data_IF_234435869124
#
_entry.id   IF_234435869124
#
_cell.length_a   1.000
_cell.length_b   1.000
_cell.length_c   1.000
_cell.angle_alpha   90.00
_cell.angle_beta   90.00
_cell.angle_gamma   90.00
#
_symmetry.space_group_name_H-M   'P 1'
#
loop_
_entity.id
_entity.type
_entity.pdbx_description
1 polymer ?
#
# COMPACT_ATOMS: atom_id res chain seq x y z
N UNK A 1 -18.61 41.03 -35.69
CA UNK A 1 -17.39 41.44 -34.50
C UNK A 1 -18.13 40.93 -33.43
N UNK A 2 -17.90 39.75 -32.57
CA UNK A 2 -19.10 39.07 -31.62
C UNK A 2 -18.37 40.06 -30.48
N UNK A 3 -19.11 40.24 -29.52
CA UNK A 3 -19.08 40.97 -28.30
C UNK A 3 -19.22 40.26 -27.35
N UNK A 4 -17.73 39.32 -26.45
CA UNK A 4 -18.06 38.61 -25.73
C UNK A 4 -18.21 39.44 -24.04
N UNK A 5 -19.67 39.39 -23.58
CA UNK A 5 -20.33 39.68 -22.74
C UNK A 5 -19.61 38.82 -21.58
N UNK A 6 -18.39 38.77 -20.79
CA UNK A 6 -17.82 38.09 -19.41
C UNK A 6 -17.98 38.68 -18.43
N UNK A 7 -18.23 38.38 -16.96
CA UNK A 7 -18.50 38.82 -15.90
C UNK A 7 -16.94 38.67 -15.37
N UNK A 8 -16.07 37.98 -15.86
CA UNK A 8 -14.27 37.69 -15.55
C UNK A 8 -13.52 38.88 -15.85
N UNK A 9 -12.64 39.27 -14.95
CA UNK A 9 -11.81 39.74 -15.41
C UNK A 9 -10.51 38.82 -15.50
N UNK A 10 -9.60 38.46 -16.61
CA UNK A 10 -8.08 37.67 -16.61
C UNK A 10 -7.50 38.11 -15.30
N UNK A 11 -7.44 37.13 -14.64
CA UNK A 11 -6.19 37.16 -13.81
C UNK A 11 -5.05 36.43 -13.69
N UNK A 12 -3.68 36.70 -12.26
CA UNK A 12 -2.22 35.61 -13.20
C UNK A 12 -1.80 35.86 -14.04
N UNK A 13 -1.23 34.27 -14.72
CA UNK A 13 -0.78 34.24 -16.20
C UNK A 13 -2.16 34.44 -17.76
N UNK A 14 -2.99 34.66 -17.25
CA UNK A 14 -4.18 34.93 -18.16
C UNK A 14 -4.27 36.21 -18.82
N UNK A 15 -3.52 37.50 -18.44
CA UNK A 15 -3.36 38.56 -19.43
C UNK A 15 -2.33 38.60 -20.47
N UNK A 16 -1.51 37.52 -20.20
CA UNK A 16 0.34 37.58 -20.64
C UNK A 16 -0.46 36.42 -21.94
N UNK A 17 -1.17 35.05 -21.67
CA UNK A 17 -1.35 33.88 -22.30
C UNK A 17 -2.62 34.64 -23.10
N UNK A 18 -3.21 35.75 -23.01
CA UNK A 18 -4.32 36.19 -23.73
C UNK A 18 -3.62 37.18 -24.88
N UNK A 19 -2.70 38.16 -24.35
CA UNK A 19 -1.69 39.22 -25.09
C UNK A 19 -0.71 38.39 -26.57
N UNK A 20 -0.33 37.02 -25.97
CA UNK A 20 0.28 36.25 -26.77
C UNK A 20 -0.47 35.45 -27.97
N UNK A 21 -1.61 35.00 -27.16
CA UNK A 21 -2.34 34.31 -28.22
C UNK A 21 -3.07 35.26 -29.57
N UNK A 22 -3.71 36.57 -28.79
CA UNK A 22 -4.03 37.55 -29.69
C UNK A 22 -3.13 37.81 -30.38
N UNK A 23 -2.03 38.33 -30.24
CA UNK A 23 -0.25 38.47 -31.28
C UNK A 23 -0.38 37.40 -32.13
N UNK A 24 -0.40 35.97 -32.00
CA UNK A 24 -0.17 34.68 -33.08
C UNK A 24 -1.39 35.18 -33.80
N UNK A 25 -2.68 35.14 -32.88
CA UNK A 25 -3.83 35.53 -33.89
C UNK A 25 -3.56 36.78 -35.18
N UNK A 26 -3.47 37.60 -34.76
CA UNK A 26 -3.07 38.85 -35.87
C UNK A 26 -1.95 38.40 -36.73
N UNK A 27 -1.02 38.21 -36.75
CA UNK A 27 0.03 37.39 -37.30
C UNK A 27 -0.05 35.92 -37.99
N UNK A 28 -1.42 35.70 -38.26
CA UNK A 28 -1.46 34.53 -39.20
C UNK A 28 -1.09 33.04 -38.86
N UNK A 29 -0.78 33.05 -37.39
CA UNK A 29 -0.65 31.47 -36.78
C UNK A 29 -1.44 30.52 -36.81
N UNK A 30 -1.79 29.94 -37.96
CA UNK A 30 -3.16 28.81 -37.49
C UNK A 30 -3.31 28.00 -36.88
N UNK A 31 -2.42 27.31 -36.29
CA UNK A 31 -2.32 26.25 -34.88
C UNK A 31 -1.19 27.48 -33.84
N UNK A 32 -1.94 27.30 -32.33
CA UNK A 32 -1.69 28.05 -31.36
C UNK A 32 -1.83 26.95 -30.34
N UNK A 33 -0.99 26.84 -29.48
CA UNK A 33 -0.65 25.72 -28.46
C UNK A 33 -0.48 26.68 -27.30
N UNK A 34 -1.89 26.60 -26.39
CA UNK A 34 -2.24 27.59 -25.27
C UNK A 34 -1.59 25.76 -24.16
N UNK A 35 -0.53 26.07 -23.67
CA UNK A 35 -0.65 25.38 -22.45
C UNK A 35 -1.09 25.41 -21.36
N UNK A 36 -1.85 25.06 -20.85
CA UNK A 36 -3.03 25.52 -19.74
C UNK A 36 -2.41 25.74 -18.45
N UNK A 37 -2.68 26.14 -17.69
CA UNK A 37 -2.41 26.68 -16.68
C UNK A 37 -1.74 25.28 -15.68
N UNK A 38 -0.37 25.24 -15.66
CA UNK A 38 0.26 24.55 -15.38
C UNK A 38 0.58 24.83 -13.51
N UNK A 39 -0.23 24.60 -12.93
CA UNK A 39 -0.12 25.10 -11.34
C UNK A 39 -1.27 25.82 -11.13
N UNK A 40 -2.28 25.15 -11.60
CA UNK A 40 -3.89 25.61 -11.57
C UNK A 40 -4.40 26.01 -9.92
N UNK A 41 -3.31 25.55 -8.85
CA UNK A 41 -3.12 25.22 -7.27
C UNK A 41 -4.42 24.18 -6.97
N UNK A 42 -4.99 23.15 -8.15
CA UNK A 42 -6.19 21.79 -7.83
C UNK A 42 -5.11 20.98 -7.72
N UNK A 43 -4.91 20.72 -6.26
CA UNK A 43 -4.03 19.73 -5.58
C UNK A 43 -4.77 18.95 -4.21
N UNK A 44 -4.34 17.60 -3.83
CA UNK A 44 -4.72 17.01 -2.71
C UNK A 44 -3.83 17.65 -2.03
N UNK A 45 -4.18 17.12 -0.28
CA UNK A 45 -2.83 17.31 0.35
C UNK A 45 -1.85 15.86 0.52
N UNK A 46 -0.57 15.94 1.09
CA UNK A 46 0.60 15.12 0.50
C UNK A 46 0.00 13.65 1.15
N UNK A 47 -0.63 13.52 2.59
CA UNK A 47 -1.35 12.62 3.36
C UNK A 47 -2.31 11.38 2.47
N UNK A 48 -2.81 12.02 1.32
CA UNK A 48 -4.27 11.63 0.87
C UNK A 48 -3.30 10.14 -0.17
N UNK A 49 -4.02 9.11 0.37
CA UNK A 49 -3.92 7.73 -0.44
C UNK A 49 -3.92 7.77 -1.51
N UNK A 50 -3.61 7.23 -2.58
CA UNK A 50 -3.61 7.26 -4.39
C UNK A 50 -3.07 5.69 -4.40
N UNK A 51 -4.42 5.04 -5.33
CA UNK A 51 -3.82 3.66 -6.35
C UNK A 51 -3.29 4.14 -7.70
N UNK A 52 -1.98 3.45 -8.01
CA UNK A 52 -1.11 4.08 -8.93
C UNK A 52 -1.06 2.76 -9.86
N UNK A 53 -1.26 2.33 -10.66
CA UNK A 53 -1.10 1.02 -11.80
C UNK A 53 0.32 1.59 -12.54
N UNK A 54 1.49 0.48 -11.81
CA UNK A 54 2.52 0.69 -12.25
C UNK A 54 3.17 -0.54 -13.40
N UNK A 55 3.05 -0.72 -14.47
CA UNK A 55 2.93 -1.99 -15.51
C UNK A 55 1.51 -3.02 -14.77
N UNK A 56 2.04 -4.31 -14.53
CA UNK A 56 1.04 -4.91 -13.83
C UNK A 56 1.26 -4.67 -12.53
N UNK A 57 1.64 -3.87 -11.91
CA UNK A 57 1.33 -3.68 -10.19
C UNK A 57 0.72 -2.11 -10.01
N UNK A 58 0.33 -2.97 -8.93
CA UNK A 58 -0.70 -1.55 -8.39
C UNK A 58 -0.01 -1.17 -6.96
N UNK A 59 0.00 0.14 -6.75
CA UNK A 59 0.90 1.37 -5.80
C UNK A 59 -0.83 1.78 -5.14
N UNK A 60 -0.33 1.38 -3.52
CA UNK A 60 -1.46 2.40 -2.87
C UNK A 60 -0.53 2.87 -1.60
N UNK A 61 -0.44 3.96 -1.83
CA UNK A 61 0.21 4.48 -0.69
C UNK A 61 -0.29 6.51 -0.79
N UNK A 62 0.51 7.14 0.43
CA UNK A 62 0.24 8.46 -0.19
C UNK A 62 0.54 9.67 -0.85
N UNK A 63 0.24 9.74 -1.39
CA UNK A 63 0.69 10.71 -2.72
C UNK A 63 1.50 11.73 -2.62
N UNK A 64 1.85 12.19 -1.84
CA UNK A 64 3.10 13.31 -1.29
C UNK A 64 4.37 12.35 -1.13
N UNK A 65 4.34 10.99 -0.86
CA UNK A 65 5.42 10.04 -0.59
C UNK A 65 5.90 9.14 -1.81
N UNK A 66 4.65 9.14 -2.67
CA UNK A 66 4.67 8.75 -4.05
C UNK A 66 5.75 9.72 -4.86
N UNK A 67 5.36 10.91 -4.89
CA UNK A 67 5.54 12.42 -5.71
C UNK A 67 7.35 12.27 -4.75
N UNK A 68 7.52 12.92 -3.59
CA UNK A 68 8.75 13.18 -3.22
C UNK A 68 10.27 11.80 -3.97
N UNK A 69 9.54 10.33 -3.40
CA UNK A 69 10.67 9.57 -3.35
C UNK A 69 10.83 10.05 -5.33
N UNK A 70 9.56 10.19 -6.07
CA UNK A 70 10.20 10.18 -7.47
C UNK A 70 10.97 11.15 -8.02
N UNK A 71 10.83 12.58 -7.36
CA UNK A 71 11.56 13.81 -7.48
C UNK A 71 13.07 13.89 -6.62
N UNK A 72 13.05 13.01 -5.49
CA UNK A 72 14.82 12.55 -5.16
C UNK A 72 15.27 11.90 -5.79
N UNK A 73 14.64 10.84 -6.69
CA UNK A 73 15.18 9.92 -7.78
C UNK A 73 15.87 10.55 -8.85
N UNK A 74 14.67 11.77 -9.40
CA UNK A 74 15.03 12.15 -10.84
C UNK A 74 14.87 13.71 -10.62
N UNK A 75 15.84 14.01 -9.44
CA UNK A 75 16.05 15.71 -9.18
C UNK A 75 16.57 16.68 -10.51
N UNK A 76 17.12 15.92 -11.18
CA UNK A 76 18.15 16.51 -12.43
C UNK A 76 17.26 16.52 -13.53
N UNK A 77 15.82 16.22 -13.23
CA UNK A 77 14.79 15.87 -14.52
C UNK A 77 13.63 17.25 -13.94
N UNK A 78 13.84 17.43 -12.89
CA UNK A 78 12.72 18.58 -12.56
C UNK A 78 12.18 19.80 -12.92
N UNK A 79 11.60 20.03 -13.51
CA UNK A 79 10.88 21.57 -13.91
C UNK A 79 10.55 22.19 -13.12
N UNK A 80 11.33 23.53 -12.71
CA UNK A 80 10.87 24.36 -11.72
C UNK A 80 9.98 25.91 -12.47
N UNK A 81 8.63 25.46 -11.70
CA UNK A 81 7.94 26.64 -12.09
C UNK A 81 7.02 27.43 -11.32
N UNK A 82 7.69 28.60 -10.76
CA UNK A 82 7.57 29.80 -9.59
C UNK A 82 7.02 29.11 -8.65
N UNK A 83 5.94 28.78 -8.15
CA UNK A 83 5.56 28.20 -7.01
C UNK A 83 5.52 26.99 -6.94
N UNK A 84 6.12 26.23 -8.08
CA UNK A 84 5.76 24.16 -8.60
C UNK A 84 6.76 23.78 -8.89
N UNK A 85 6.85 22.51 -8.91
CA UNK A 85 7.72 21.77 -8.90
C UNK A 85 6.67 20.50 -10.23
N UNK A 86 7.71 20.20 -11.17
CA UNK A 86 6.91 19.00 -12.02
C UNK A 86 8.15 18.23 -12.38
N UNK A 87 7.40 16.88 -12.56
CA UNK A 87 8.38 16.53 -13.43
C UNK A 87 7.37 15.58 -14.61
N UNK A 88 8.02 15.10 -15.47
CA UNK A 88 7.36 14.82 -16.83
C UNK A 88 7.36 13.05 -16.28
N UNK A 89 6.39 12.19 -16.38
CA UNK A 89 6.49 10.95 -16.35
C UNK A 89 6.85 10.40 -17.66
N UNK A 90 7.69 11.13 -18.77
CA UNK A 90 8.00 10.14 -19.80
C UNK A 90 9.58 10.37 -19.64
N UNK A 91 9.98 10.85 -19.07
CA UNK A 91 11.42 11.15 -17.89
C UNK A 91 11.85 9.94 -17.22
N UNK A 92 11.10 9.40 -16.32
CA UNK A 92 11.24 8.33 -15.28
C UNK A 92 11.43 7.07 -15.81
N UNK A 93 12.28 6.27 -15.28
CA UNK A 93 12.33 4.82 -15.75
C UNK A 93 11.43 3.74 -15.60
N UNK A 94 10.43 4.35 -14.87
CA UNK A 94 9.63 3.18 -13.69
C UNK A 94 8.23 2.93 -14.75
N UNK A 95 8.58 3.32 -16.22
CA UNK A 95 7.19 2.77 -17.25
C UNK A 95 6.55 3.69 -16.94
N UNK A 96 5.11 3.29 -17.61
CA UNK A 96 3.89 4.39 -17.82
C UNK A 96 3.02 4.26 -16.76
N UNK A 97 2.79 4.94 -15.53
CA UNK A 97 2.09 5.24 -14.85
C UNK A 97 0.53 5.69 -14.66
N UNK A 98 0.10 4.84 -14.45
CA UNK A 98 -1.84 4.98 -14.27
C UNK A 98 -2.19 5.22 -13.06
N UNK A 99 -3.29 6.31 -13.49
CA UNK A 99 -4.58 6.38 -12.56
C UNK A 99 -5.69 5.87 -12.69
N UNK A 100 -6.84 5.58 -11.73
CA UNK A 100 -7.68 5.34 -12.03
C UNK A 100 -8.50 6.50 -12.13
N UNK A 101 -9.38 6.66 -13.31
CA UNK A 101 -9.83 7.89 -13.74
C UNK A 101 -11.29 7.62 -14.03
N UNK A 102 -12.68 8.55 -13.79
CA UNK A 102 -13.69 8.36 -14.81
C UNK A 102 -13.79 9.22 -15.63
N UNK A 103 -14.63 8.67 -16.68
CA UNK A 103 -14.53 8.67 -18.07
C UNK A 103 -16.27 9.52 -18.20
N UNK A 104 -15.93 10.75 -17.78
CA UNK A 104 -17.32 11.64 -18.11
C UNK A 104 -18.17 11.33 -18.91
N UNK A 105 -18.12 10.62 -19.99
CA UNK A 105 -18.88 10.62 -21.01
C UNK A 105 -19.94 9.00 -20.90
N UNK A 106 -18.81 8.21 -20.68
CA UNK A 106 -19.17 6.65 -20.17
C UNK A 106 -19.84 6.40 -19.09
N UNK A 107 -19.10 7.41 -18.17
CA UNK A 107 -19.23 7.18 -16.53
C UNK A 107 -18.98 5.69 -15.92
N UNK A 108 -17.71 5.25 -16.83
CA UNK A 108 -17.58 4.24 -16.08
C UNK A 108 -15.92 4.42 -16.16
N UNK A 109 -15.08 3.84 -14.86
CA UNK A 109 -14.01 3.57 -14.22
C UNK A 109 -12.19 3.02 -15.20
N UNK A 110 -11.80 3.67 -16.04
CA UNK A 110 -10.45 3.15 -16.22
C UNK A 110 -9.24 3.79 -16.05
N UNK A 111 -8.48 3.18 -16.26
CA UNK A 111 -7.13 3.28 -15.95
C UNK A 111 -6.67 4.00 -17.27
N UNK A 112 -5.67 5.47 -16.95
CA UNK A 112 -5.37 6.49 -17.69
C UNK A 112 -3.97 6.48 -17.45
N UNK A 113 -3.34 6.75 -18.41
CA UNK A 113 -1.79 7.45 -18.19
C UNK A 113 -1.57 8.80 -17.43
N UNK A 114 -0.91 8.62 -16.56
CA UNK A 114 -0.07 9.70 -15.98
C UNK A 114 0.95 10.24 -17.12
N UNK A 115 0.88 11.89 -16.94
CA UNK A 115 1.37 12.34 -17.93
C UNK A 115 2.55 12.81 -17.03
N UNK A 116 2.35 13.71 -15.94
CA UNK A 116 3.13 14.77 -15.03
C UNK A 116 2.90 14.48 -14.05
N UNK A 117 3.65 14.52 -12.97
CA UNK A 117 3.76 14.40 -11.20
C UNK A 117 3.71 16.18 -11.19
N UNK A 118 3.42 16.61 -10.11
CA UNK A 118 3.69 18.02 -9.97
C UNK A 118 3.00 18.26 -8.06
N UNK A 119 4.18 19.08 -7.76
CA UNK A 119 4.22 19.81 -6.00
C UNK A 119 3.97 20.84 -6.04
N UNK A 120 3.40 21.46 -5.29
CA UNK A 120 2.91 22.85 -5.20
C UNK A 120 3.31 23.48 -3.69
N UNK A 121 3.94 24.66 -3.65
CA UNK A 121 3.55 25.13 -2.00
C UNK A 121 2.16 24.90 -1.85
N UNK A 122 2.02 24.71 -0.68
CA UNK A 122 0.55 24.72 0.02
C UNK A 122 0.41 25.89 0.46
N UNK A 123 -1.42 26.50 -0.27
CA UNK A 123 -1.85 27.70 0.31
C UNK A 123 -2.18 27.51 2.05
N UNK A 124 -1.77 28.71 2.25
CA UNK A 124 -2.86 28.76 4.06
C UNK A 124 -3.82 28.36 4.57
N UNK A 125 -4.86 27.97 3.53
CA UNK A 125 -6.27 27.49 3.36
C UNK A 125 -6.35 26.23 2.52
N UNK A 126 -6.65 25.44 3.68
CA UNK A 126 -7.38 23.59 2.91
C UNK A 126 -8.58 23.62 2.95
N UNK A 127 -9.20 23.19 2.15
CA UNK A 127 -11.03 22.48 2.25
C UNK A 127 -10.77 20.86 2.93
N UNK A 128 -11.87 20.70 3.90
CA UNK A 128 -12.08 19.38 3.72
C UNK A 128 -13.46 18.88 3.33
N UNK A 129 -13.50 17.87 2.44
CA UNK A 129 -14.78 17.62 1.88
C UNK A 129 -15.19 16.22 2.44
N UNK A 130 -16.28 16.06 3.01
CA UNK A 130 -16.38 15.14 3.98
C UNK A 130 -18.13 14.78 3.19
N UNK A 131 -17.88 13.13 2.79
CA UNK A 131 -19.30 12.54 2.45
C UNK A 131 -20.15 11.74 3.55
N UNK A 132 -21.21 11.83 3.37
CA UNK A 132 -22.08 11.22 4.23
C UNK A 132 -22.15 10.02 4.56
N UNK A 133 -21.23 9.45 4.25
CA UNK A 133 -20.32 7.73 4.21
C UNK A 133 -19.31 7.83 5.17
N UNK A 134 -18.79 8.99 5.17
CA UNK A 134 -17.40 9.01 5.98
C UNK A 134 -16.10 9.17 5.42
N UNK A 135 -16.08 9.29 3.91
CA UNK A 135 -14.91 9.48 3.27
C UNK A 135 -14.56 10.75 3.17
N UNK A 136 -13.34 11.46 3.04
CA UNK A 136 -12.99 12.40 3.69
C UNK A 136 -11.98 12.58 2.71
N UNK A 137 -11.36 13.95 2.01
CA UNK A 137 -10.58 14.20 1.42
C UNK A 137 -10.23 15.61 1.78
N UNK A 138 -8.86 15.91 1.74
CA UNK A 138 -7.86 17.56 1.71
C UNK A 138 -7.73 18.21 0.66
N UNK A 139 -8.03 19.07 0.37
CA UNK A 139 -8.20 19.45 -0.98
C UNK A 139 -7.40 21.20 -0.92
N UNK A 140 -7.39 21.80 -2.14
CA UNK A 140 -7.14 23.24 -2.56
C UNK A 140 -8.68 23.94 -2.96
N UNK A 141 -8.79 24.90 -2.43
CA UNK A 141 -10.56 25.84 -3.02
C UNK A 141 -10.02 25.63 -4.47
N UNK A 142 -9.65 25.46 -4.72
CA UNK A 142 -9.93 25.35 -6.76
C UNK A 142 -9.84 24.00 -7.18
N UNK A 143 -9.97 22.87 -6.33
CA UNK A 143 -9.56 21.54 -6.90
C UNK A 143 -11.29 21.59 -7.16
N UNK A 144 -11.10 20.06 -8.25
CA UNK A 144 -12.63 20.42 -8.96
C UNK A 144 -13.34 18.62 -8.44
N UNK A 145 -14.66 18.60 -8.35
CA UNK A 145 -15.11 17.65 -8.10
C UNK A 145 -16.45 17.69 -9.38
N UNK A 146 -16.35 16.39 -9.96
CA UNK A 146 -17.26 15.60 -10.58
C UNK A 146 -18.75 16.08 -9.40
N UNK A 147 -19.99 16.12 -9.89
CA UNK A 147 -21.12 16.06 -8.78
C UNK A 147 -22.41 15.81 -9.81
N UNK A 148 -23.04 15.16 -8.97
CA UNK A 148 -24.57 14.84 -9.62
C UNK A 148 -25.39 16.09 -8.89
N UNK A 149 -26.11 16.68 -9.71
CA UNK A 149 -26.76 17.79 -8.82
C UNK A 149 -28.03 18.05 -9.73
N UNK A 150 -29.46 18.10 -9.11
CA UNK A 150 -30.63 18.01 -10.01
C UNK A 150 -30.73 16.92 -11.56
N UNK A 151 -29.72 15.91 -11.28
CA UNK A 151 -29.36 15.07 -12.05
C UNK A 151 -28.70 14.81 -12.99
N UNK A 152 -27.96 16.38 -13.33
CA UNK A 152 -26.98 16.86 -14.08
C UNK A 152 -25.80 16.46 -13.74
N UNK A 153 -24.81 15.97 -14.35
CA UNK A 153 -23.57 15.78 -14.29
C UNK A 153 -22.29 16.86 -14.26
N UNK A 154 -21.93 17.22 -13.34
CA UNK A 154 -21.13 18.77 -13.84
C UNK A 154 -20.17 18.69 -12.98
N UNK A 155 -18.80 19.60 -13.22
CA UNK A 155 -17.94 19.46 -12.79
C UNK A 155 -17.69 21.35 -11.97
N UNK A 156 -17.62 21.12 -10.73
CA UNK A 156 -17.65 22.24 -9.95
C UNK A 156 -16.14 22.19 -9.20
N UNK A 157 -15.73 23.64 -8.50
CA UNK A 157 -14.49 23.63 -7.83
C UNK A 157 -15.33 23.56 -6.40
N UNK A 158 -13.99 22.99 -5.46
CA UNK A 158 -14.31 22.88 -4.18
C UNK A 158 -15.10 23.71 -3.10
N UNK A 159 -14.72 25.23 -3.21
CA UNK A 159 -15.63 26.16 -2.57
C UNK A 159 -17.01 26.51 -3.28
N UNK A 160 -17.48 25.54 -3.97
CA UNK A 160 -18.54 25.66 -4.76
C UNK A 160 -19.62 24.17 -4.44
N UNK A 161 -19.11 23.57 -3.70
CA UNK A 161 -20.28 22.10 -3.39
C UNK A 161 -20.73 23.09 -2.56
N UNK A 162 -21.82 22.15 -2.10
CA UNK A 162 -22.74 22.25 -1.59
C UNK A 162 -23.18 20.76 -0.62
N UNK A 163 -23.82 21.13 0.47
CA UNK A 163 -24.27 19.24 1.58
C UNK A 163 -25.20 18.84 0.80
N UNK A 164 -25.78 18.86 -0.17
CA UNK A 164 -26.77 18.40 -1.18
C UNK A 164 -26.17 17.58 -2.30
N UNK A 165 -25.38 18.11 -2.96
CA UNK A 165 -24.39 17.61 -3.90
C UNK A 165 -24.15 16.07 -3.54
N UNK A 166 -24.24 15.09 -4.46
CA UNK A 166 -24.05 14.06 -4.56
C UNK A 166 -22.40 14.05 -5.49
N UNK A 167 -21.32 12.99 -4.82
CA UNK A 167 -20.21 12.72 -5.24
C UNK A 167 -20.02 11.43 -5.90
N UNK A 168 -19.86 11.31 -6.85
CA UNK A 168 -19.85 10.20 -7.84
C UNK A 168 -18.82 9.20 -7.46
N UNK A 169 -18.93 8.12 -7.26
CA UNK A 169 -17.83 6.94 -6.62
C UNK A 169 -17.51 6.00 -7.27
N UNK A 170 -16.10 5.27 -7.86
CA UNK A 170 -16.12 4.21 -8.92
C UNK A 170 -17.46 2.87 -7.95
N UNK A 171 -17.75 2.03 -8.50
CA UNK A 171 -18.11 0.90 -7.87
C UNK A 171 -17.45 -0.18 -7.67
N UNK A 172 -16.09 -0.44 -7.87
CA UNK A 172 -15.15 -0.90 -7.55
C UNK A 172 -13.94 -0.12 -7.61
N UNK A 173 -12.74 -1.20 -7.10
CA UNK A 173 -11.24 -0.75 -7.83
C UNK A 173 -10.89 -1.93 -8.79
N UNK A 174 -10.47 -2.15 -9.60
CA UNK A 174 -10.30 -3.15 -10.81
C UNK A 174 -9.04 -3.80 -9.59
N UNK A 175 -9.39 -5.16 -9.70
CA UNK A 175 -8.70 -6.18 -8.94
C UNK A 175 -7.72 -6.76 -10.32
N UNK A 176 -6.57 -7.22 -9.34
CA UNK A 176 -5.70 -7.90 -10.50
C UNK A 176 -6.10 -9.18 -10.23
N UNK A 177 -6.26 -10.11 -11.76
CA UNK A 177 -6.87 -11.41 -12.14
C UNK A 177 -5.58 -12.51 -11.63
N UNK A 178 -4.34 -12.16 -11.59
CA UNK A 178 -2.87 -13.47 -11.08
C UNK A 178 -2.72 -13.23 -10.30
N UNK A 179 -2.77 -14.36 -9.43
CA UNK A 179 -2.02 -14.38 -7.93
C UNK A 179 -1.06 -13.86 -7.94
N UNK A 180 -0.85 -13.31 -6.90
CA UNK A 180 0.72 -13.04 -6.46
C UNK A 180 1.41 -14.21 -5.86
N UNK A 181 2.42 -14.60 -6.57
CA UNK A 181 2.85 -15.79 -6.30
C UNK A 181 4.08 -15.34 -4.99
N UNK A 182 5.02 -14.36 -5.17
CA UNK A 182 5.76 -14.25 -4.26
C UNK A 182 6.32 -13.02 -3.60
N UNK A 183 6.79 -12.37 -2.57
CA UNK A 183 7.57 -11.46 -1.84
C UNK A 183 8.86 -11.13 -1.81
N UNK A 184 8.96 -10.36 -2.08
CA UNK A 184 11.17 -10.35 -1.83
C UNK A 184 11.26 -9.49 -0.26
N UNK A 185 11.84 -10.30 0.02
CA UNK A 185 12.25 -10.45 1.79
C UNK A 185 13.54 -9.45 1.76
N UNK A 186 14.46 -9.53 1.17
CA UNK A 186 15.37 -8.30 0.49
C UNK A 186 14.83 -6.99 1.02
N UNK A 187 14.23 -6.95 -0.02
CA UNK A 187 13.57 -5.40 0.00
C UNK A 187 13.00 -4.95 1.53
N UNK A 188 12.26 -6.03 1.90
CA UNK A 188 11.23 -5.54 3.58
C UNK A 188 12.26 -5.48 4.41
N UNK A 189 13.51 -6.06 4.52
CA UNK A 189 14.18 -6.44 5.30
C UNK A 189 15.84 -5.88 5.17
N UNK A 190 15.62 -5.02 4.42
CA UNK A 190 17.31 -4.57 3.83
C UNK A 190 18.04 -3.79 5.23
N UNK A 191 16.99 -3.49 6.14
CA UNK A 191 17.79 -2.30 7.56
C UNK A 191 17.40 -2.99 8.62
N UNK A 192 17.28 -4.35 8.58
CA UNK A 192 16.95 -5.11 9.73
C UNK A 192 18.63 -6.04 9.99
N UNK A 193 19.33 -6.30 11.25
CA UNK A 193 20.15 -6.70 11.64
C UNK A 193 19.97 -8.53 11.16
N UNK A 194 19.71 -8.58 10.67
CA UNK A 194 19.95 -10.28 9.60
C UNK A 194 21.31 -10.42 8.83
N UNK A 195 21.19 -11.75 8.89
CA UNK A 195 22.66 -12.54 7.80
C UNK A 195 21.76 -13.02 6.79
N UNK A 196 22.50 -13.06 5.44
CA UNK A 196 22.36 -13.72 4.36
C UNK A 196 23.02 -14.83 4.20
N UNK A 197 23.24 -16.17 3.69
CA UNK A 197 24.15 -16.80 3.34
C UNK A 197 24.84 -16.24 2.33
N UNK A 198 25.64 -15.83 2.38
CA UNK A 198 26.79 -15.31 1.51
C UNK A 198 27.49 -15.45 0.77
N UNK A 199 27.68 -17.00 0.87
CA UNK A 199 28.61 -17.90 0.12
C UNK A 199 27.67 -17.66 -1.48
N UNK A 200 26.48 -17.87 -2.15
CA UNK A 200 26.70 -17.22 -3.22
C UNK A 200 26.66 -16.02 -3.74
N UNK A 201 26.47 -14.85 -2.64
CA UNK A 201 27.56 -13.61 -3.40
C UNK A 201 28.73 -14.03 -3.68
N UNK A 202 29.71 -14.42 -2.48
CA UNK A 202 30.67 -14.50 -2.68
C UNK A 202 31.22 -14.81 -4.16
N UNK A 203 30.49 -16.28 -4.76
CA UNK A 203 30.69 -16.89 -5.53
C UNK A 203 30.66 -16.26 -7.38
N UNK A 204 29.23 -15.51 -7.03
CA UNK A 204 28.97 -14.77 -8.02
C UNK A 204 29.76 -13.64 -8.02
N UNK A 205 30.42 -12.92 -6.98
CA UNK A 205 30.98 -11.79 -7.18
C UNK A 205 32.28 -12.14 -7.84
N UNK A 206 32.89 -13.37 -7.75
CA UNK A 206 34.23 -13.97 -7.81
C UNK A 206 34.18 -14.08 -9.52
N UNK A 207 32.75 -14.19 -10.19
CA UNK A 207 32.62 -14.00 -11.60
C UNK A 207 32.77 -12.64 -12.60
N UNK A 208 32.95 -11.92 -11.95
CA UNK A 208 33.02 -10.31 -12.47
C UNK A 208 34.44 -9.89 -11.71
N UNK A 209 34.93 -10.10 -10.29
CA UNK A 209 35.79 -9.54 -9.79
C UNK A 209 36.63 -10.28 -9.17
N UNK A 210 38.02 -9.56 -9.17
CA UNK A 210 39.15 -10.54 -8.24
C UNK A 210 38.81 -10.87 -7.07
N UNK A 211 39.35 -11.77 -6.34
CA UNK A 211 39.81 -12.10 -4.70
C UNK A 211 40.23 -11.14 -4.52
N UNK A 212 41.35 -10.19 -4.22
CA UNK A 212 42.00 -8.89 -3.89
C UNK A 212 40.78 -8.14 -3.96
N UNK A 213 39.91 -8.04 -5.14
CA UNK A 213 39.10 -6.68 -4.75
C UNK A 213 38.08 -7.01 -3.97
N UNK A 214 37.67 -7.81 -4.15
CA UNK A 214 36.43 -8.22 -2.91
C UNK A 214 37.14 -8.41 -1.31
N UNK A 215 38.14 -8.75 -1.29
CA UNK A 215 38.72 -8.87 0.00
C UNK A 215 39.45 -7.18 0.58
N UNK A 216 39.99 -6.64 -0.65
CA UNK A 216 39.96 -4.59 -0.20
C UNK A 216 38.62 -4.22 -0.02
N UNK A 217 36.91 -4.42 -0.48
CA UNK A 217 35.90 -4.55 -0.35
C UNK A 217 35.43 -4.18 1.13
N UNK A 218 36.12 -5.52 1.66
CA UNK A 218 35.27 -5.93 2.73
C UNK A 218 36.61 -5.22 3.92
N UNK A 219 37.44 -4.84 4.04
CA UNK A 219 38.36 -3.98 4.94
C UNK A 219 37.74 -2.91 5.90
N UNK A 220 36.53 -2.20 5.40
CA UNK A 220 35.50 -1.77 5.67
C UNK A 220 34.79 -2.14 6.64
N UNK A 221 34.64 -3.35 6.70
CA UNK A 221 33.45 -4.09 7.85
C UNK A 221 34.42 -5.06 8.60
N UNK A 222 35.24 -6.02 8.31
CA UNK A 222 35.96 -6.76 8.94
C UNK A 222 37.64 -6.51 9.02
N UNK A 223 37.41 -6.81 10.69
CA UNK A 223 39.62 -6.25 10.85
C UNK A 223 40.04 -7.42 10.03
N UNK A 224 39.49 -8.68 10.07
CA UNK A 224 40.30 -9.85 9.55
C UNK A 224 39.41 -10.15 7.98
N UNK A 225 39.22 -9.41 6.95
CA UNK A 225 38.63 -9.59 5.86
C UNK A 225 39.17 -10.65 5.24
N UNK A 226 40.33 -11.24 4.86
CA UNK A 226 40.90 -12.37 3.86
C UNK A 226 40.50 -13.29 4.75
N UNK A 227 40.63 -13.82 5.96
CA UNK A 227 40.09 -14.97 6.75
C UNK A 227 38.30 -15.35 6.38
N UNK A 228 37.98 -13.92 6.97
CA UNK A 228 36.38 -14.01 6.79
C UNK A 228 35.68 -14.36 5.05
N UNK A 229 36.37 -13.83 3.80
CA UNK A 229 36.26 -13.94 2.72
C UNK A 229 36.46 -15.71 2.22
N UNK A 230 37.53 -16.25 2.64
CA UNK A 230 37.59 -17.69 2.41
C UNK A 230 36.73 -18.49 3.75
N UNK A 231 36.31 -18.06 4.64
CA UNK A 231 35.30 -18.63 5.77
C UNK A 231 33.69 -18.89 5.05
N UNK A 232 33.45 -17.12 3.91
CA UNK A 232 32.27 -17.52 3.15
C UNK A 232 32.47 -18.17 2.20
N UNK A 233 33.41 -18.15 1.48
CA UNK A 233 33.57 -19.33 0.46
C UNK A 233 33.85 -20.55 0.36
N UNK A 234 34.58 -20.73 1.41
CA UNK A 234 34.18 -22.00 1.70
C UNK A 234 33.14 -22.66 2.62
N UNK A 235 32.23 -22.12 2.76
CA UNK A 235 30.88 -22.36 3.29
C UNK A 235 31.54 -22.74 5.29
N UNK A 236 32.47 -22.30 5.41
CA UNK A 236 32.53 -22.31 6.90
C UNK A 236 31.90 -21.41 7.97
N UNK A 237 31.62 -20.69 7.77
CA UNK A 237 30.95 -19.45 8.73
C UNK A 237 30.58 -18.19 7.03
N UNK A 238 29.17 -19.14 6.15
CA UNK A 238 28.92 -18.31 5.91
C UNK A 238 27.93 -16.84 5.95
N UNK A 239 27.72 -17.28 6.66
CA UNK A 239 26.96 -15.22 7.48
C UNK A 239 27.36 -14.05 6.87
N UNK A 240 26.73 -13.39 6.23
CA UNK A 240 26.68 -11.84 5.79
C UNK A 240 25.71 -11.21 6.20
N UNK A 241 25.80 -10.18 6.89
CA UNK A 241 25.04 -9.23 7.52
C UNK A 241 24.19 -8.59 6.09
N UNK A 242 23.62 -8.72 6.07
CA UNK A 242 22.48 -8.04 5.10
C UNK A 242 22.74 -6.70 4.74
N UNK A 243 22.89 -5.68 5.42
CA UNK A 243 23.35 -4.42 5.40
C UNK A 243 25.01 -4.15 4.45
N UNK A 244 25.75 -4.78 5.00
CA UNK A 244 27.39 -5.51 4.47
C UNK A 244 27.20 -6.06 3.06
N UNK A 245 26.43 -7.25 2.92
CA UNK A 245 26.08 -7.39 1.77
C UNK A 245 25.73 -6.41 0.49
N UNK A 246 23.98 -5.48 1.01
CA UNK A 246 24.29 -4.57 -0.22
C UNK A 246 25.32 -3.68 -0.72
N UNK A 247 26.22 -3.15 0.34
CA UNK A 247 27.14 -1.99 0.86
C UNK A 247 28.57 -2.55 -0.16
N UNK A 248 28.82 -3.99 0.12
CA UNK A 248 29.85 -4.60 -0.69
C UNK A 248 29.00 -4.37 -2.66
N UNK A 249 27.72 -5.23 -2.35
CA UNK A 249 27.68 -5.00 -3.74
C UNK A 249 27.81 -3.65 -4.55
N UNK A 250 27.26 -2.21 -3.93
CA UNK A 250 27.41 -1.16 -4.57
C UNK A 250 28.73 -0.67 -4.17
N UNK A 251 29.96 -0.71 -3.54
CA UNK A 251 31.01 -0.61 -3.65
C UNK A 251 31.95 -1.64 -5.06
N UNK A 252 31.63 -2.52 -5.04
CA UNK A 252 31.99 -3.43 -6.23
C UNK A 252 31.59 -3.18 -7.68
N UNK A 253 30.15 -2.00 -7.47
CA UNK A 253 29.48 -1.80 -8.74
C UNK A 253 28.91 -3.32 -9.00
N UNK A 254 28.60 -3.90 -8.37
CA UNK A 254 27.82 -5.12 -8.95
C UNK A 254 26.04 -5.21 -8.58
N UNK A 255 25.05 -5.61 -9.17
CA UNK A 255 23.58 -5.21 -9.12
C UNK A 255 23.59 -6.38 -7.84
N UNK A 256 22.86 -5.86 -6.76
CA UNK A 256 22.23 -6.70 -5.68
C UNK A 256 20.34 -6.72 -5.25
N UNK A 257 20.12 -8.10 -5.54
CA UNK A 257 20.45 -9.37 -5.30
C UNK A 257 21.18 -9.63 -7.28
N UNK A 258 22.18 -10.44 -6.80
CA UNK A 258 22.75 -10.99 -8.85
C UNK A 258 22.75 -12.50 -8.82
N UNK A 259 21.95 -12.90 -9.92
CA UNK A 259 22.22 -14.67 -9.65
C UNK A 259 21.10 -15.05 -9.13
N UNK A 260 21.19 -15.99 -8.44
CA UNK A 260 20.11 -17.39 -8.08
C UNK A 260 19.73 -16.64 -7.03
N UNK A 261 18.54 -15.88 -6.90
CA UNK A 261 17.60 -15.35 -5.76
C UNK A 261 16.77 -16.26 -5.03
N UNK A 262 16.96 -17.17 -5.69
CA UNK A 262 16.40 -18.63 -5.08
C UNK A 262 16.78 -19.19 -3.90
N UNK A 263 18.56 -19.35 -4.41
CA UNK A 263 19.30 -19.74 -3.54
C UNK A 263 19.78 -18.48 -2.06
N UNK A 264 19.52 -17.35 -2.28
CA UNK A 264 19.65 -16.61 -0.94
C UNK A 264 18.73 -16.99 0.24
N UNK A 265 19.15 -17.06 1.76
CA UNK A 265 18.12 -17.02 2.58
C UNK A 265 19.14 -16.17 3.90
N UNK A 266 17.37 -15.76 4.39
CA UNK A 266 17.91 -14.82 5.23
C UNK A 266 17.34 -15.24 6.47
N UNK A 267 18.17 -14.53 7.41
CA UNK A 267 17.65 -15.03 8.91
C UNK A 267 18.72 -14.71 10.01
N UNK A 268 18.77 -15.13 11.61
CA UNK A 268 19.57 -14.73 12.66
C UNK A 268 21.02 -15.22 12.07
N UNK A 269 21.67 -14.56 12.72
CA UNK A 269 23.81 -14.62 12.46
C UNK A 269 24.07 -16.46 12.84
N UNK A 270 23.21 -17.26 13.50
CA UNK A 270 23.50 -18.72 13.72
C UNK A 270 22.94 -19.50 11.88
N UNK A 271 22.03 -18.48 11.51
CA UNK A 271 21.56 -19.21 10.12
C UNK A 271 20.91 -20.63 10.16
N UNK A 272 20.12 -21.14 11.94
CA UNK A 272 19.65 -22.07 11.57
C UNK A 272 18.29 -21.81 11.54
N UNK A 273 17.27 -20.97 11.25
CA UNK A 273 15.86 -20.31 11.47
C UNK A 273 16.32 -19.26 10.21
N UNK A 274 16.01 -19.65 8.77
CA UNK A 274 16.12 -19.09 7.78
C UNK A 274 14.82 -18.96 6.60
N UNK A 275 14.67 -17.80 6.33
CA UNK A 275 13.76 -17.65 5.13
C UNK A 275 14.04 -17.72 3.51
N UNK A 276 14.03 -18.22 2.46
CA UNK A 276 14.42 -17.79 1.39
C UNK A 276 14.03 -16.76 1.07
N UNK A 277 14.49 -16.07 0.16
CA UNK A 277 14.84 -14.51 -0.45
C UNK A 277 13.41 -13.84 -0.56
N UNK A 278 12.93 -15.34 -1.72
CA UNK A 278 11.67 -14.90 -2.22
C UNK A 278 10.57 -15.48 -1.59
N UNK A 279 9.69 -15.55 -0.97
CA UNK A 279 8.64 -16.14 0.03
C UNK A 279 7.23 -16.31 -1.22
N UNK A 280 7.19 -17.17 -1.06
CA UNK A 280 5.87 -17.44 -1.77
C UNK A 280 4.66 -17.51 -0.82
N UNK A 281 3.54 -16.50 -1.74
CA UNK A 281 2.45 -16.44 -0.97
C UNK A 281 1.14 -17.80 -0.86
N UNK A 282 1.33 -18.59 0.05
CA UNK A 282 0.41 -19.34 0.25
C UNK A 282 -0.51 -18.70 0.55
N UNK A 283 -1.82 -19.61 0.82
CA UNK A 283 -3.23 -19.60 1.44
C UNK A 283 -3.18 -19.48 3.18
N UNK A 284 -2.11 -20.16 3.73
CA UNK A 284 -2.15 -20.45 5.06
C UNK A 284 -1.08 -18.85 5.11
N UNK A 285 -0.33 -18.99 4.51
CA UNK A 285 0.57 -17.77 5.10
C UNK A 285 -0.71 -16.35 4.77
N UNK A 286 -1.32 -16.53 4.05
CA UNK A 286 -2.52 -14.90 3.89
C UNK A 286 -3.23 -15.43 5.07
N UNK A 287 -3.93 -16.30 5.61
CA UNK A 287 -4.80 -16.98 6.85
C UNK A 287 -3.61 -16.70 7.80
N UNK A 288 -2.95 -16.74 8.17
CA UNK A 288 -1.95 -16.57 9.31
C UNK A 288 -1.85 -14.90 9.45
N UNK A 289 -1.88 -14.28 8.17
CA UNK A 289 -1.63 -13.00 8.30
C UNK A 289 -3.02 -12.41 8.58
N UNK A 290 -3.98 -12.61 8.18
CA UNK A 290 -5.05 -12.60 8.55
C UNK A 290 -5.78 -12.56 9.91
N UNK A 291 -5.15 -13.48 10.54
CA UNK A 291 -5.28 -13.82 11.77
C UNK A 291 -4.38 -12.84 12.58
N UNK A 292 -3.45 -12.97 12.42
CA UNK A 292 -2.03 -12.02 12.70
C UNK A 292 -2.75 -10.31 13.14
N UNK A 293 -2.90 -9.79 11.67
CA UNK A 293 -3.97 -8.49 11.88
C UNK A 293 -4.89 -8.48 13.00
N UNK A 294 -6.23 -9.42 12.44
CA UNK A 294 -7.09 -9.13 13.59
C UNK A 294 -6.40 -9.55 15.62
N UNK A 295 -5.83 -10.48 16.10
CA UNK A 295 -5.89 -11.14 17.50
C UNK A 295 -4.27 -10.76 17.33
N UNK A 296 -3.27 -10.75 16.56
CA UNK A 296 -1.76 -11.08 16.92
C UNK A 296 -0.68 -9.99 17.37
N UNK A 297 0.57 -10.25 17.66
CA UNK A 297 1.45 -8.94 18.41
C UNK A 297 2.94 -9.57 18.11
N UNK A 298 3.65 -8.60 17.87
CA UNK A 298 5.24 -9.16 17.80
C UNK A 298 5.71 -8.70 18.76
N UNK A 299 6.69 -9.17 19.81
CA UNK A 299 7.69 -8.59 20.29
C UNK A 299 9.05 -8.51 20.09
N UNK A 300 9.78 -7.61 19.01
CA UNK A 300 11.06 -7.53 18.65
C UNK A 300 12.58 -7.60 19.44
N UNK A 301 12.08 -7.55 21.07
CA UNK A 301 13.01 -7.88 22.02
C UNK A 301 13.35 -9.01 22.44
N UNK A 302 12.33 -9.90 22.45
CA UNK A 302 12.16 -10.98 23.00
C UNK A 302 11.87 -12.23 21.98
N UNK A 303 12.14 -12.09 21.05
CA UNK A 303 12.04 -12.61 19.37
C UNK A 303 10.79 -13.66 19.44
N UNK A 304 9.90 -13.51 19.33
CA UNK A 304 8.43 -14.14 19.19
C UNK A 304 7.30 -13.25 18.44
N UNK A 305 6.24 -13.79 18.22
CA UNK A 305 5.28 -13.41 18.00
C UNK A 305 4.12 -14.03 19.12
N UNK A 306 2.61 -13.50 18.97
CA UNK A 306 2.07 -14.14 19.43
C UNK A 306 0.40 -13.78 19.07
N UNK A 307 -0.97 -14.92 18.94
CA UNK A 307 -1.92 -14.99 18.62
C UNK A 307 -2.56 -15.18 19.49
N UNK A 308 -3.98 -14.07 20.10
CA UNK A 308 -4.50 -14.87 21.03
C UNK A 308 -5.89 -14.55 20.87
N UNK A 309 -6.87 -15.73 20.76
CA UNK A 309 -8.04 -15.75 20.87
C UNK A 309 -8.39 -17.17 21.74
N UNK A 310 -10.00 -16.76 22.20
CA UNK A 310 -10.02 -18.28 23.38
C UNK A 310 -11.08 -19.31 22.34
N UNK A 311 -11.46 -18.87 20.94
CA UNK A 311 -12.18 -19.93 20.62
C UNK A 311 -11.52 -21.05 19.83
N UNK A 312 -11.53 -21.88 20.48
CA UNK A 312 -10.83 -23.38 20.11
C UNK A 312 -10.99 -23.37 18.45
N UNK A 313 -12.18 -22.95 17.61
CA UNK A 313 -12.06 -23.41 16.22
C UNK A 313 -11.27 -22.49 15.56
N UNK A 314 -10.94 -21.16 15.79
CA UNK A 314 -10.07 -20.04 15.37
C UNK A 314 -8.24 -20.74 15.53
N UNK A 315 -8.04 -21.24 17.13
CA UNK A 315 -6.93 -21.73 17.02
C UNK A 315 -6.88 -22.57 16.60
N UNK A 316 -7.39 -23.99 15.77
CA UNK A 316 -7.04 -24.81 15.21
C UNK A 316 -6.56 -24.73 14.13
N UNK A 317 -7.65 -23.09 13.51
CA UNK A 317 -7.11 -22.85 12.04
C UNK A 317 -5.74 -21.94 11.98
N UNK A 318 -5.18 -21.36 13.17
CA UNK A 318 -4.13 -20.80 13.17
C UNK A 318 -2.83 -21.95 13.39
N UNK A 319 -3.01 -22.78 14.63
CA UNK A 319 -2.65 -24.04 14.57
C UNK A 319 -1.82 -24.86 13.06
N UNK A 320 -2.83 -25.19 12.75
CA UNK A 320 -2.69 -25.64 11.29
C UNK A 320 -2.05 -24.88 10.39
N UNK A 321 -2.55 -23.45 9.95
CA UNK A 321 -1.28 -22.62 9.51
C UNK A 321 -0.51 -22.88 9.56
N UNK A 322 0.58 -22.60 10.63
CA UNK A 322 1.66 -22.51 11.45
C UNK A 322 2.21 -24.14 11.10
N UNK A 323 1.79 -25.46 11.30
CA UNK A 323 1.56 -26.55 11.13
C UNK A 323 2.18 -26.75 9.47
N UNK A 324 1.64 -26.17 8.46
CA UNK A 324 1.76 -26.03 7.07
C UNK A 324 3.14 -25.17 6.88
N UNK A 325 3.14 -24.15 7.81
CA UNK A 325 4.28 -22.87 7.22
C UNK A 325 5.96 -23.58 7.98
N UNK A 326 5.86 -24.87 8.65
CA UNK A 326 6.55 -25.62 9.84
C UNK A 326 6.96 -24.72 10.46
N UNK A 327 6.29 -24.04 10.91
CA UNK A 327 6.18 -23.10 12.56
C UNK A 327 5.88 -23.84 13.51
N UNK A 328 6.94 -24.07 14.32
CA UNK A 328 6.89 -24.41 16.17
C UNK A 328 6.22 -23.56 16.95
N UNK A 329 5.40 -23.93 17.41
CA UNK A 329 4.23 -23.22 18.35
C UNK A 329 4.05 -23.86 19.81
N UNK A 330 3.69 -23.10 20.74
CA UNK A 330 3.24 -23.58 22.00
C UNK A 330 2.11 -22.57 22.49
N UNK A 331 1.45 -23.36 23.45
CA UNK A 331 0.49 -22.68 23.97
C UNK A 331 0.50 -21.88 25.64
N UNK A 332 0.23 -21.13 25.64
CA UNK A 332 0.25 -19.99 27.31
C UNK A 332 -0.82 -21.08 28.57
N UNK A 333 -1.08 -21.14 29.59
CA UNK A 333 -0.98 -22.15 30.85
C UNK A 333 -2.64 -22.07 30.60
N UNK A 334 -3.27 -20.75 30.29
CA UNK A 334 -4.67 -20.94 30.18
C UNK A 334 -5.29 -21.41 28.55
N UNK A 335 -4.64 -21.62 27.68
CA UNK A 335 -4.88 -22.39 26.60
C UNK A 335 -5.32 -20.88 25.28
N UNK A 336 -5.20 -20.16 25.60
CA UNK A 336 -5.92 -18.79 24.87
C UNK A 336 -5.04 -17.66 24.05
N UNK A 337 -3.58 -18.29 24.15
CA UNK A 337 -2.68 -17.80 23.19
C UNK A 337 -1.25 -18.88 22.77
N UNK A 338 -1.42 -18.52 21.75
CA UNK A 338 -0.60 -19.18 20.69
C UNK A 338 0.89 -18.43 20.52
N UNK A 339 1.91 -19.09 21.18
CA UNK A 339 3.46 -18.48 20.33
C UNK A 339 4.36 -19.22 19.92
N UNK A 340 4.77 -18.15 18.82
CA UNK A 340 5.96 -18.68 18.32
C UNK A 340 6.89 -17.67 17.78
N UNK A 341 7.89 -18.72 18.67
CA UNK A 341 9.19 -17.83 19.06
C UNK A 341 10.11 -18.19 18.13
N UNK A 342 10.23 -17.18 17.19
CA UNK A 342 11.07 -16.70 15.72
C UNK A 342 11.08 -15.22 15.27
N UNK A 343 12.62 -15.51 15.54
CA UNK A 343 13.10 -13.59 15.20
C UNK A 343 13.09 -13.30 13.77
N UNK A 344 13.44 -13.71 12.54
CA UNK A 344 12.58 -13.42 11.50
C UNK A 344 11.19 -13.36 11.19
N UNK A 345 10.75 -14.25 11.35
CA UNK A 345 9.03 -14.28 11.20
C UNK A 345 8.17 -13.17 12.28
N UNK A 346 9.12 -12.69 13.38
CA UNK A 346 8.32 -11.65 14.14
C UNK A 346 8.55 -10.32 13.68
N UNK A 347 10.06 -10.30 13.14
CA UNK A 347 10.45 -9.08 12.43
C UNK A 347 9.37 -8.99 10.88
N UNK A 348 9.31 -9.66 10.48
CA UNK A 348 8.70 -9.61 8.92
C UNK A 348 6.73 -9.23 9.02
N UNK A 349 6.66 -10.01 10.04
CA UNK A 349 5.32 -9.76 10.47
C UNK A 349 4.84 -7.84 11.21
N UNK A 350 6.28 -7.61 12.18
CA UNK A 350 6.08 -6.38 12.48
C UNK A 350 6.14 -5.38 11.11
N UNK A 351 7.23 -5.78 10.14
CA UNK A 351 7.61 -4.65 9.15
C UNK A 351 6.43 -4.76 8.11
N UNK A 352 5.39 -5.51 7.96
CA UNK A 352 4.44 -5.88 6.64
C UNK A 352 3.27 -5.05 7.11
N UNK A 353 2.77 -5.64 8.75
CA UNK A 353 1.54 -5.39 9.69
C UNK A 353 1.75 -4.45 10.74
N UNK A 354 2.73 -4.37 11.38
CA UNK A 354 3.17 -3.57 12.29
C UNK A 354 2.89 -4.29 13.88
N UNK A 355 3.52 -3.84 14.89
CA UNK A 355 3.90 -4.77 16.00
C UNK A 355 2.28 -4.99 17.22
N UNK A 356 1.66 -4.09 17.35
CA UNK A 356 0.70 -3.97 17.98
C UNK A 356 -0.46 -2.89 17.39
N UNK A 357 -1.38 -3.07 18.01
CA UNK A 357 -2.82 -3.09 17.75
C UNK A 357 -2.89 -1.60 16.92
N UNK A 358 -2.12 -0.30 17.17
CA UNK A 358 -2.14 0.70 16.95
C UNK A 358 -1.41 1.33 15.71
N UNK A 359 -0.51 0.66 15.39
CA UNK A 359 0.36 -0.09 14.10
C UNK A 359 -0.05 -0.72 13.25
N UNK A 360 -1.05 -1.25 13.76
CA UNK A 360 -1.80 -2.58 12.44
C UNK A 360 -1.83 -1.80 11.59
N UNK A 361 -1.81 -2.01 10.34
CA UNK A 361 -1.95 -1.92 8.52
C UNK A 361 -1.92 -3.06 7.55
N UNK A 362 -2.93 -3.11 6.52
CA UNK A 362 -2.46 -4.35 5.77
C UNK A 362 -1.10 -4.41 4.81
N UNK A 363 -0.61 -5.36 4.50
CA UNK A 363 1.01 -5.59 4.18
C UNK A 363 1.08 -4.54 2.92
N UNK A 364 2.21 -4.25 2.26
CA UNK A 364 1.94 -3.04 0.98
C UNK A 364 1.42 -3.67 -0.15
N UNK A 365 1.71 -4.70 0.03
CA UNK A 365 1.67 -5.54 -1.49
C UNK A 365 0.31 -6.09 -1.13
N UNK A 366 -1.24 -5.81 -0.47
CA UNK A 366 -2.34 -6.10 -0.38
C UNK A 366 -3.30 -5.79 -2.02
N UNK A 367 -2.63 -4.68 -2.93
CA UNK A 367 -2.92 -4.16 -3.66
C UNK A 367 -2.89 -4.99 -4.60
N UNK A 368 -1.89 -6.18 -4.84
CA UNK A 368 -1.31 -6.94 -6.02
C UNK A 368 -1.68 -8.50 -5.31
N UNK A 369 -2.75 -8.76 -4.22
CA UNK A 369 -3.27 -9.94 -4.60
C UNK A 369 -4.27 -9.90 -4.86
N UNK A 370 -4.52 -11.16 -6.19
CA UNK A 370 -6.41 -11.77 -6.43
C UNK A 370 -7.17 -11.38 -5.35
N UNK A 371 -8.29 -11.65 -6.11
CA UNK A 371 -9.25 -11.36 -5.97
C UNK A 371 -9.56 -12.75 -4.42
N UNK A 372 -9.60 -13.66 -4.63
CA UNK A 372 -8.96 -14.79 -4.36
C UNK A 372 -7.77 -14.53 -3.03
N UNK A 373 -7.02 -14.42 -3.21
CA UNK A 373 -5.78 -14.36 -1.94
C UNK A 373 -6.30 -12.83 -0.92
N UNK A 374 -7.02 -11.92 -1.84
CA UNK A 374 -7.21 -10.64 -0.89
C UNK A 374 -8.48 -11.20 -0.39
N UNK A 375 -9.45 -11.89 -0.32
CA UNK A 375 -10.24 -12.72 0.19
C UNK A 375 -10.39 -13.53 1.26
N UNK A 376 -8.97 -14.55 1.24
CA UNK A 376 -8.74 -15.69 2.10
C UNK A 376 -8.37 -14.78 3.61
N UNK A 377 -7.33 -13.59 3.22
CA UNK A 377 -6.68 -12.31 4.23
C UNK A 377 -7.49 -12.14 4.66
N UNK A 378 -8.64 -11.13 4.00
CA UNK A 378 -10.00 -10.66 4.67
C UNK A 378 -10.87 -11.29 5.43
N UNK A 379 -11.30 -13.10 5.21
CA UNK A 379 -11.90 -13.76 6.13
C UNK A 379 -10.83 -13.94 7.20
N UNK A 380 -10.60 -14.43 7.29
CA UNK A 380 -8.86 -14.65 8.25
C UNK A 380 -9.22 -13.18 9.35
N UNK A 381 -9.17 -12.23 9.06
CA UNK A 381 -9.42 -10.86 9.79
C UNK A 381 -10.74 -10.85 10.49
N UNK A 382 -11.85 -11.09 9.48
CA UNK A 382 -13.43 -10.99 9.76
C UNK A 382 -13.79 -11.79 10.55
N UNK A 383 -12.91 -13.24 10.58
CA UNK A 383 -12.92 -14.15 11.60
C UNK A 383 -12.63 -14.06 12.87
N UNK A 384 -11.39 -13.40 13.18
CA UNK A 384 -10.96 -12.79 14.63
C UNK A 384 -11.80 -11.27 15.36
N UNK A 385 -12.01 -10.70 14.16
CA UNK A 385 -11.91 -9.11 15.10
C UNK A 385 -13.33 -8.78 14.39
N UNK A 386 -13.55 -9.12 13.31
CA UNK A 386 -15.29 -9.26 13.10
C UNK A 386 -16.35 -9.67 13.75
N UNK A 387 -17.52 -9.58 12.97
CA UNK A 387 -19.01 -10.10 12.97
C UNK A 387 -19.77 -9.74 12.49
N UNK A 388 -20.97 -10.83 12.34
CA UNK A 388 -22.33 -10.49 11.91
C UNK A 388 -23.06 -10.57 12.67
N UNK A 389 -24.00 -9.49 12.61
CA UNK A 389 -24.70 -8.77 13.48
C UNK A 389 -26.39 -8.74 13.17
N UNK A 390 -26.86 -9.97 13.53
CA UNK A 390 -28.28 -10.32 12.78
C UNK A 390 -29.10 -8.84 13.25
N UNK A 391 -29.46 -9.10 14.31
CA UNK A 391 -30.32 -7.37 14.83
C UNK A 391 -30.34 -6.68 14.15
N UNK A 392 -29.04 -6.10 13.97
CA UNK A 392 -28.25 -5.04 13.70
C UNK A 392 -28.18 -4.75 12.37
N UNK A 393 -28.62 -5.74 11.07
CA UNK A 393 -28.49 -4.95 9.92
C UNK A 393 -27.27 -5.82 9.07
N UNK A 394 -26.17 -5.91 9.64
CA UNK A 394 -24.61 -5.62 9.64
C UNK A 394 -23.84 -6.58 9.81
N UNK A 395 -22.81 -6.64 9.33
CA UNK A 395 -21.33 -7.01 9.49
C UNK A 395 -20.21 -5.97 9.74
N UNK A 396 -19.68 -6.29 11.00
CA UNK A 396 -18.79 -4.88 11.47
C UNK A 396 -17.38 -5.44 11.89
N UNK A 397 -16.45 -4.60 11.75
CA UNK A 397 -15.03 -5.18 12.54
C UNK A 397 -14.82 -3.64 13.33
N UNK A 398 -13.81 -3.99 14.28
CA UNK A 398 -13.32 -2.26 15.11
C UNK A 398 -11.91 -2.80 15.59
N UNK A 399 -11.47 -1.60 14.93
CA UNK A 399 -9.76 -1.60 14.92
C UNK A 399 -9.32 -0.42 15.83
N UNK A 400 -8.60 -0.33 16.88
CA UNK A 400 -7.78 0.80 16.80
C UNK A 400 -6.85 1.76 16.28
N UNK A 401 -6.24 1.01 15.33
CA UNK A 401 -5.92 1.62 13.83
C UNK A 401 -6.40 2.09 12.96
N UNK A 402 -6.31 3.32 12.99
CA UNK A 402 -6.66 4.25 11.88
C UNK A 402 -6.41 3.87 10.52
N UNK A 403 -5.08 3.05 10.29
CA UNK A 403 -4.77 2.84 8.71
C UNK A 403 -5.40 1.67 8.28
N UNK A 404 -5.09 0.60 9.30
CA UNK A 404 -6.17 -0.68 8.99
C UNK A 404 -7.62 -0.88 8.86
N UNK A 405 -8.19 0.08 9.71
CA UNK A 405 -9.71 0.78 8.89
C UNK A 405 -9.56 1.32 7.45
N UNK A 406 -9.24 2.32 7.25
CA UNK A 406 -8.95 2.39 6.19
C UNK A 406 -8.26 1.57 4.99
N UNK A 407 -7.39 0.93 5.08
CA UNK A 407 -6.95 -0.39 4.18
C UNK A 407 -7.78 -1.47 3.56
N UNK A 408 -8.80 -1.56 5.00
CA UNK A 408 -9.87 -2.64 5.42
C UNK A 408 -11.02 -1.85 4.13
N UNK A 409 -11.24 -0.82 4.15
CA UNK A 409 -12.51 0.07 3.43
C UNK A 409 -11.72 -0.26 2.17
N UNK A 410 -10.94 0.21 1.49
CA UNK A 410 -10.17 0.05 0.36
C UNK A 410 -10.32 -1.37 -0.30
N UNK A 411 -9.66 -2.44 0.85
CA UNK A 411 -9.69 -3.71 0.13
C UNK A 411 -11.14 -4.30 0.26
N UNK A 412 -11.92 -3.83 1.18
CA UNK A 412 -13.39 -4.36 0.44
C UNK A 412 -14.30 -3.88 -0.75
N UNK A 413 -13.34 -2.30 -0.77
CA UNK A 413 -13.74 -1.55 -2.30
C UNK A 413 -13.35 -2.66 -3.53
N UNK A 414 -12.41 -3.20 -3.42
CA UNK A 414 -12.18 -4.10 -4.45
C UNK A 414 -13.00 -5.30 -4.81
N UNK A 415 -14.16 -5.34 -3.75
CA UNK A 415 -14.76 -6.90 -4.14
C UNK A 415 -16.14 -5.83 -4.66
N UNK A 416 -16.56 -4.54 -4.54
CA UNK A 416 -17.64 -3.59 -4.91
C UNK A 416 -18.49 -3.56 -3.56
N UNK A 417 -17.63 -3.67 -2.33
CA UNK A 417 -18.35 -3.94 -1.01
C UNK A 417 -17.79 -2.47 -0.68
N UNK A 418 -19.14 -1.89 -0.60
CA UNK A 418 -18.85 -0.28 0.46
C UNK A 418 -19.08 -0.01 1.93
N UNK A 419 -17.97 -0.27 2.97
CA UNK A 419 -18.09 -0.14 3.62
C UNK A 419 -18.19 1.20 3.64
N UNK A 420 -19.03 1.43 5.40
CA UNK A 420 -18.68 3.09 6.70
C UNK A 420 -17.63 3.04 7.32
N UNK A 421 -16.68 3.95 7.65
CA UNK A 421 -15.84 4.05 8.38
C UNK A 421 -15.93 4.62 9.39
N UNK A 422 -16.24 4.43 10.92
CA UNK A 422 -16.44 5.43 11.43
C UNK A 422 -15.82 5.30 12.80
N UNK A 423 -15.85 7.13 13.77
CA UNK A 423 -15.23 6.56 15.44
C UNK A 423 -16.21 6.41 16.12
N UNK A 424 -15.83 4.90 16.81
CA UNK A 424 -16.88 4.60 17.93
C UNK A 424 -15.92 4.93 19.26
N UNK A 425 -16.95 5.51 20.22
CA UNK A 425 -16.12 5.65 21.52
C UNK A 425 -16.44 4.49 22.52
N UNK A 426 -15.20 3.71 22.52
CA UNK A 426 -15.54 2.89 23.78
C UNK A 426 -14.80 3.29 25.08
N UNK A 427 -15.69 2.44 25.78
CA UNK A 427 -15.68 2.80 27.35
C UNK A 427 -14.34 3.19 28.47
N UNK A 428 -13.10 3.18 27.20
CA UNK A 428 -11.91 3.27 28.13
C UNK A 428 -11.05 4.39 27.31
N UNK A 429 -12.09 5.42 27.04
CA UNK A 429 -11.51 6.45 26.25
C UNK A 429 -10.45 6.74 25.19
N UNK A 430 -10.34 5.72 24.46
CA UNK A 430 -9.29 5.32 23.10
C UNK A 430 -10.26 5.32 22.30
N UNK A 431 -10.00 5.96 21.41
CA UNK A 431 -11.10 6.21 20.17
C UNK A 431 -10.44 4.99 19.16
N UNK A 432 -11.70 4.39 18.86
CA UNK A 432 -11.76 3.22 18.11
C UNK A 432 -12.40 3.24 16.74
N UNK A 433 -12.23 2.95 15.42
CA UNK A 433 -12.70 2.94 14.64
C UNK A 433 -13.47 1.49 13.93
N UNK A 434 -14.39 1.62 13.49
CA UNK A 434 -15.73 0.87 13.03
C UNK A 434 -15.67 0.58 11.74
N UNK A 435 -15.48 -0.43 10.96
CA UNK A 435 -15.99 -0.84 9.11
C UNK A 435 -17.00 -1.35 9.56
N UNK A 436 -17.97 -0.70 9.06
CA UNK A 436 -19.76 -1.63 8.76
C UNK A 436 -19.79 -1.91 8.01
N UNK A 437 -20.50 -2.83 6.98
CA UNK A 437 -20.90 -3.14 6.22
C UNK A 437 -21.96 -3.64 6.77
N UNK A 438 -23.21 -3.09 5.57
CA UNK A 438 -24.31 -2.78 5.29
C UNK A 438 -25.00 -2.62 4.81
N UNK A 439 -26.63 -3.22 4.30
CA UNK A 439 -27.37 -2.78 3.31
C UNK A 439 -27.50 -3.99 2.11
N UNK A 440 -28.34 -4.72 1.72
CA UNK A 440 -28.21 -6.35 1.13
C UNK A 440 -27.49 -6.65 -0.31
N UNK A 441 -26.84 -5.85 -0.82
CA UNK A 441 -25.92 -5.88 -1.93
C UNK A 441 -24.86 -5.72 -1.36
N UNK A 442 -24.64 -5.36 -0.67
CA UNK A 442 -23.18 -5.26 0.51
C UNK A 442 -22.69 -6.49 1.08
N UNK A 443 -23.95 -7.42 1.76
CA UNK A 443 -23.86 -8.25 2.56
C UNK A 443 -23.98 -9.29 1.65
N UNK A 444 -24.76 -9.20 0.39
CA UNK A 444 -24.19 -10.44 -0.48
C UNK A 444 -22.99 -10.18 -1.10
N UNK A 445 -22.49 -9.23 -1.48
CA UNK A 445 -21.21 -9.56 -2.21
C UNK A 445 -20.19 -9.86 -1.00
N UNK A 446 -20.31 -9.45 0.15
CA UNK A 446 -19.49 -9.78 1.44
C UNK A 446 -19.91 -11.63 1.64
N UNK A 447 -20.54 -11.96 1.60
CA UNK A 447 -21.33 -13.19 1.85
C UNK A 447 -20.40 -14.21 0.29
N UNK A 448 -20.93 -13.82 -0.37
CA UNK A 448 -20.15 -14.61 -1.88
C UNK A 448 -18.63 -14.31 -2.16
N UNK A 449 -18.05 -13.59 -1.90
CA UNK A 449 -16.22 -13.30 -2.02
C UNK A 449 -15.65 -13.79 -0.76
N UNK A 450 -16.19 -13.00 0.67
CA UNK A 450 -15.62 -13.03 1.84
C UNK A 450 -16.01 -14.67 2.97
N UNK A 451 -16.85 -13.62 2.90
CA UNK A 451 -17.52 -14.46 4.14
C UNK A 451 -17.29 -14.86 5.61
N UNK A 452 -17.36 -15.80 6.43
CA UNK A 452 -16.81 -16.46 7.99
C UNK A 452 -15.97 -18.28 7.11
N UNK A 453 -15.59 -18.30 8.16
CA UNK A 453 -15.01 -19.45 8.36
C UNK A 453 -15.86 -20.15 9.82
N UNK A 454 -16.03 -19.26 10.79
CA UNK A 454 -16.87 -19.79 11.50
C UNK A 454 -18.10 -19.53 12.10
N UNK A 455 -18.85 -20.82 12.12
CA UNK A 455 -19.85 -21.56 11.52
C UNK A 455 -20.78 -20.47 12.05
N UNK A 456 -20.52 -20.08 13.43
CA UNK A 456 -21.40 -18.96 14.39
C UNK A 456 -21.88 -17.66 13.22
N UNK A 457 -20.70 -17.32 13.27
CA UNK A 457 -20.70 -16.05 12.59
C UNK A 457 -21.04 -16.27 10.93
N UNK A 458 -20.85 -17.41 10.03
CA UNK A 458 -21.40 -17.74 8.77
C UNK A 458 -23.16 -17.59 9.02
N UNK A 459 -23.47 -18.67 9.89
CA UNK A 459 -24.86 -18.89 10.41
C UNK A 459 -25.80 -17.05 10.31
N UNK A 460 -25.13 -16.58 11.41
CA UNK A 460 -25.58 -15.24 11.28
C UNK A 460 -25.61 -13.98 9.96
N UNK A 461 -24.73 -14.16 9.73
CA UNK A 461 -24.45 -13.97 8.13
C UNK A 461 -25.31 -14.13 7.05
N UNK A 462 -26.28 -15.43 7.21
CA UNK A 462 -26.95 -16.62 6.20
C UNK A 462 -28.66 -15.40 6.82
N UNK A 463 -28.52 -15.45 8.09
CA UNK A 463 -29.62 -14.82 8.33
C UNK A 463 -29.71 -13.62 8.50
N UNK A 464 -29.16 -12.82 8.03
CA UNK A 464 -29.14 -11.44 7.69
C UNK A 464 -29.64 -11.27 6.14
N UNK A 465 -29.24 -11.89 5.30
CA UNK A 465 -29.74 -12.04 3.94
C UNK A 465 -30.62 -12.55 3.48
N UNK A 466 -32.02 -12.14 4.23
CA UNK A 466 -33.32 -12.57 3.69
C UNK A 466 -33.57 -12.63 2.08
N UNK A 467 -34.25 -13.19 1.16
CA UNK A 467 -34.15 -12.87 0.18
C UNK A 467 -35.28 -12.09 -0.33
#
# INVERSE_FOLDING_TARGET
MFRLKSPFKPTGDQPQAIEKLTKNLKAGVKNQVLLGVTGSGKSVKGDSPIFIKQGEKIICCPIGQLIDNLFQQYSHKIIHLKESEMLPVSQIKEGILEALSLNPITKQSEWKPILQLIRHFSPEVLYRVKTACGRKITVTGDHNFWILRNGEFVLLPTNQLKNTDYIPLPLEIPGIEKDLTEIDLLEILKDEKLYINGRSLILTTLSYKKSKDIIGAMKEYYADPSSRFYEIKNNKCPGLPLTTAYQLAYKLEIDFPFGHIDQIRIGPYSCKYTLPAQVSISNELLELFGYYLAEGSSFLKSEYFQIGNPDSFLQQRVKNALDKLNLHWTLNKSQDIIYVGSKIHTILLYKLMGGGAFSKRLPEFWPNLSQNQLAILLRAYFDGDGGAFSEEGRVAATTISKKLAFDLGYALFRFGIWARISKSEKKRKKEAWEVVISGNENLLKFKQHIGFNLPKKQKNLEELIRE
#
